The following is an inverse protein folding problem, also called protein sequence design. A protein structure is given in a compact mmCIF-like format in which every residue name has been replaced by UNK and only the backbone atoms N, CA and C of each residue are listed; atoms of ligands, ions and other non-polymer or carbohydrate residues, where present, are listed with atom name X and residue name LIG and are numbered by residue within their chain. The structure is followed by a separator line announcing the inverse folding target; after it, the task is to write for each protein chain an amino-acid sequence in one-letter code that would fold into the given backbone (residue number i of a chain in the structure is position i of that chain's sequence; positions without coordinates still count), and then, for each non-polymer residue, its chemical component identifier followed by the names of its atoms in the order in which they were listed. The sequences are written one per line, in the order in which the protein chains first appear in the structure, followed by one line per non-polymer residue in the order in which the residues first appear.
data_IF_974768797295
#
_entry.id   IF_974768797295
#
_cell.length_a   1.000
_cell.length_b   1.000
_cell.length_c   1.000
_cell.angle_alpha   90.00
_cell.angle_beta   90.00
_cell.angle_gamma   90.00
#
_symmetry.space_group_name_H-M   'P 1'
#
loop_
_entity.id
_entity.type
_entity.pdbx_description
1 polymer ?
#
# COMPACT_ATOMS: atom_id res chain seq x y z
N UNK A 1 5.51 0.40 7.81
CA UNK A 1 4.64 0.45 8.91
C UNK A 1 3.31 0.31 8.43
N UNK A 2 1.96 -0.02 9.22
CA UNK A 2 0.86 -0.89 9.57
C UNK A 2 0.25 0.53 9.67
N UNK A 3 -0.96 1.14 9.29
CA UNK A 3 -1.96 2.04 9.75
C UNK A 3 -3.47 1.59 9.13
N UNK A 4 -4.16 2.27 9.95
CA UNK A 4 -5.82 2.06 9.22
C UNK A 4 -6.01 3.10 8.24
N UNK A 5 -6.69 2.60 6.80
CA UNK A 5 -6.34 3.70 5.77
C UNK A 5 -7.31 4.95 5.92
N UNK A 6 -8.40 4.79 6.58
CA UNK A 6 -8.21 6.26 7.32
C UNK A 6 -7.60 7.45 7.67
N UNK A 7 -6.34 6.74 8.70
CA UNK A 7 -5.63 7.81 8.94
C UNK A 7 -4.00 7.22 8.73
N UNK A 8 -4.31 7.11 7.13
CA UNK A 8 -2.75 6.88 6.56
C UNK A 8 -2.15 8.57 6.23
N UNK A 9 -2.47 9.79 6.18
CA UNK A 9 -2.24 10.53 6.59
C UNK A 9 -1.37 11.15 7.71
N UNK A 10 -1.19 10.18 8.55
CA UNK A 10 -0.49 10.02 9.61
C UNK A 10 1.02 9.84 9.41
N UNK A 11 1.12 8.89 8.64
CA UNK A 11 2.70 8.46 7.99
C UNK A 11 3.38 8.98 7.00
N UNK A 12 2.81 10.46 6.31
CA UNK A 12 3.36 11.09 5.61
C UNK A 12 4.50 11.85 5.82
N UNK A 13 4.98 12.21 6.95
CA UNK A 13 6.38 12.81 7.26
C UNK A 13 7.29 11.11 7.38
N UNK A 14 6.80 10.07 7.27
CA UNK A 14 8.11 8.89 7.07
C UNK A 14 8.20 8.93 5.68
N UNK A 15 7.84 8.99 5.00
CA UNK A 15 7.69 8.64 3.80
C UNK A 15 8.76 9.73 2.38
N UNK A 16 9.33 9.00 2.37
CA UNK A 16 10.78 9.75 1.20
C UNK A 16 10.23 9.56 0.21
N UNK A 17 10.11 10.23 -0.90
CA UNK A 17 9.62 10.52 -2.13
C UNK A 17 10.28 9.74 -3.64
N UNK A 18 12.13 9.54 -2.77
CA UNK A 18 12.84 8.72 -3.49
C UNK A 18 12.90 7.84 -3.94
N UNK A 19 11.47 6.84 -2.76
CA UNK A 19 11.90 5.37 -2.75
C UNK A 19 10.41 5.14 -3.15
N UNK A 20 10.66 3.75 -4.10
CA UNK A 20 9.35 2.89 -4.39
C UNK A 20 8.41 3.30 -3.32
N UNK A 21 7.12 3.06 -2.65
CA UNK A 21 6.46 2.92 -1.90
C UNK A 21 5.31 1.67 -2.63
N UNK A 22 5.00 0.80 -1.55
CA UNK A 22 4.02 -0.51 -2.12
C UNK A 22 3.12 -0.17 -1.22
N UNK A 23 1.59 0.14 -1.68
CA UNK A 23 0.67 -0.54 -0.87
C UNK A 23 0.00 -1.41 -0.90
N UNK A 24 -0.40 -2.37 0.51
CA UNK A 24 -0.98 -3.30 0.44
C UNK A 24 -2.32 -3.21 1.52
N UNK A 25 -3.41 -3.87 1.09
CA UNK A 25 -4.52 -3.83 1.76
C UNK A 25 -4.76 -5.88 1.15
N UNK A 26 -6.14 -6.20 2.16
CA UNK A 26 -6.84 -7.33 2.14
C UNK A 26 -6.81 -7.46 0.80
N UNK A 27 -7.76 -6.81 -0.19
CA UNK A 27 -8.01 -6.80 -1.54
C UNK A 27 -7.38 -6.30 -2.57
N UNK A 28 -7.06 -5.16 -2.00
CA UNK A 28 -6.12 -3.79 -3.17
C UNK A 28 -7.31 -2.88 -3.17
N UNK A 29 -7.97 -2.97 -2.60
CA UNK A 29 -9.48 -1.81 -2.95
C UNK A 29 -9.19 -0.40 -2.33
N UNK A 30 -8.31 -0.52 -0.88
CA UNK A 30 -8.11 1.06 -0.44
C UNK A 30 -6.99 1.06 -0.86
N UNK A 31 -5.80 -0.02 -0.97
CA UNK A 31 -4.47 0.52 -1.29
C UNK A 31 -4.36 1.18 -3.21
N UNK A 32 -5.08 1.13 -3.92
CA UNK A 32 -5.42 1.79 -5.00
C UNK A 32 -5.96 3.22 -4.51
N UNK A 33 -7.23 3.25 -3.86
CA UNK A 33 -6.88 5.01 -2.69
C UNK A 33 -6.15 5.24 -2.33
N UNK A 34 -5.37 4.81 -1.76
CA UNK A 34 -4.36 5.46 -1.60
C UNK A 34 -3.38 5.82 -2.36
N UNK A 35 -2.66 4.68 -3.23
CA UNK A 35 -1.99 5.25 -4.26
C UNK A 35 -2.30 6.08 -5.21
N UNK A 36 -3.83 6.87 -5.62
CA UNK A 36 -4.11 7.62 -6.05
C UNK A 36 -3.88 9.16 -5.70
N UNK A 37 -4.24 8.91 -4.66
CA UNK A 37 -3.68 10.00 -3.42
C UNK A 37 -2.28 10.50 -3.18
N UNK A 38 -0.96 9.17 -3.12
CA UNK A 38 0.13 9.56 -2.53
C UNK A 38 0.97 10.26 -4.39
N UNK A 39 0.35 9.03 -5.31
CA UNK A 39 0.83 10.04 -6.68
C UNK A 39 0.53 11.09 -7.17
N UNK A 40 -0.55 11.95 -6.70
CA UNK A 40 -1.08 13.31 -6.74
C UNK A 40 -0.22 14.33 -5.72
N UNK A 41 0.36 13.55 -4.80
CA UNK A 41 1.56 14.27 -3.90
C UNK A 41 2.93 14.04 -4.50
N UNK A 42 3.06 13.72 -5.44
CA UNK A 42 4.43 12.76 -6.04
C UNK A 42 5.26 12.18 -5.38
N UNK A 43 4.45 10.94 -4.99
CA UNK A 43 5.53 9.34 -4.61
C UNK A 43 5.00 8.61 -5.70
N UNK A 44 6.07 8.07 -5.76
CA UNK A 44 6.71 7.13 -6.20
C UNK A 44 5.77 5.32 -5.96
N UNK A 45 3.97 5.53 -6.24
CA UNK A 45 3.24 4.56 -5.44
C UNK A 45 2.76 3.30 -6.25
N UNK A 46 2.96 2.38 -5.62
CA UNK A 46 2.07 1.10 -6.26
C UNK A 46 1.13 0.49 -5.14
N UNK A 47 0.15 -0.14 -5.71
CA UNK A 47 -0.59 -1.51 -5.31
C UNK A 47 -0.26 -2.36 -5.15
N UNK A 48 -0.23 -3.47 -4.57
CA UNK A 48 -0.30 -4.66 -4.77
C UNK A 48 -1.61 -5.28 -5.24
N UNK A 49 -1.52 -6.22 -6.65
CA UNK A 49 -2.67 -6.49 -7.12
C UNK A 49 -3.44 -7.42 -6.67
N UNK A 50 -4.65 -7.36 -6.33
CA UNK A 50 -5.38 -8.33 -5.38
C UNK A 50 -5.17 -8.44 -4.09
N UNK A 51 -4.46 -7.71 -3.42
CA UNK A 51 -3.52 -7.45 -2.15
C UNK A 51 -3.14 -8.80 -1.39
N UNK A 52 -2.95 -8.51 -0.29
CA UNK A 52 -3.14 -9.79 0.65
C UNK A 52 -4.00 -11.72 -0.01
N UNK A 53 -5.18 -11.18 -0.11
CA UNK A 53 -6.08 -12.35 0.08
C UNK A 53 -6.05 -12.69 -1.08
N UNK A 54 -6.08 -12.09 -2.23
CA UNK A 54 -6.57 -12.36 -3.71
C UNK A 54 -5.20 -12.23 -4.70
N UNK A 55 -4.21 -12.42 -4.27
CA UNK A 55 -2.60 -11.90 -5.10
C UNK A 55 -1.88 -12.59 -4.27
N UNK A 56 -1.27 -12.17 -2.87
CA UNK A 56 -0.25 -12.75 -2.49
C UNK A 56 -0.15 -14.12 -2.33
N UNK A 57 -1.72 -14.47 -1.48
CA UNK A 57 -2.21 -15.93 -0.76
C UNK A 57 -2.03 -16.61 -1.61
N UNK A 58 -2.73 -16.60 -2.90
CA UNK A 58 -3.22 -17.78 -3.60
C UNK A 58 -1.55 -17.83 -4.93
N UNK A 59 -0.54 -16.77 -4.73
CA UNK A 59 0.68 -16.99 -5.32
C UNK A 59 1.55 -17.87 -4.45
N UNK A 60 1.00 -18.09 -3.28
CA UNK A 60 1.88 -19.11 -2.21
C UNK A 60 3.28 -18.61 -1.47
N UNK A 61 3.27 -17.25 -1.84
CA UNK A 61 4.62 -16.28 -0.91
C UNK A 61 4.08 -16.17 0.77
N UNK A 62 4.79 -16.60 1.19
CA UNK A 62 5.27 -16.45 2.71
C UNK A 62 4.80 -15.36 3.19
N UNK A 63 4.13 -15.69 4.48
CA UNK A 63 3.71 -14.47 5.47
C UNK A 63 3.81 -14.53 6.80
N UNK A 64 4.71 -13.38 7.04
CA UNK A 64 4.89 -13.23 8.85
C UNK A 64 3.95 -12.94 9.55
N UNK A 65 3.43 -13.49 10.75
CA UNK A 65 2.37 -13.27 11.92
C UNK A 65 3.09 -12.03 12.68
#
# INVERSE_FOLDING_TARGET
SHTAWAQFGSILPELNKKDRIVIVCFSGQTAGQTVGVLRTMGFDAYSLLGGINNGWKPAGLPLEK
#
